data_IF_743038643291
#
_entry.id   IF_743038643291
#
_cell.length_a   1.000
_cell.length_b   1.000
_cell.length_c   1.000
_cell.angle_alpha   90.00
_cell.angle_beta   90.00
_cell.angle_gamma   90.00
#
_symmetry.space_group_name_H-M   'P 1'
#
loop_
_entity.id
_entity.type
_entity.pdbx_description
1 polymer ?
#
# COMPACT_ATOMS: atom_id res chain seq x y z
N UNK A 1 -3.51 11.98 -12.23
CA UNK A 1 -2.83 11.24 -11.50
C UNK A 1 -2.01 11.88 -10.18
N UNK A 2 -1.12 12.09 -10.24
CA UNK A 2 0.29 12.35 -9.02
C UNK A 2 -0.58 13.07 -8.08
N UNK A 3 -1.76 13.95 -7.70
CA UNK A 3 -2.57 14.41 -6.60
C UNK A 3 -3.32 13.69 -6.27
N UNK A 4 -3.95 12.51 -6.40
CA UNK A 4 -5.16 11.83 -5.75
C UNK A 4 -4.36 10.42 -5.22
N UNK A 5 -2.99 9.61 -5.63
CA UNK A 5 -2.05 9.01 -4.96
C UNK A 5 -1.62 9.65 -3.73
N UNK A 6 -1.39 11.41 -3.56
CA UNK A 6 -0.86 11.85 -2.60
C UNK A 6 -1.09 12.03 -1.69
N UNK A 7 -2.82 12.51 -1.56
CA UNK A 7 -3.62 12.19 -1.08
C UNK A 7 -4.32 11.15 -0.53
N UNK A 8 -4.27 9.56 -1.15
CA UNK A 8 -4.27 8.61 -0.77
C UNK A 8 -3.03 8.44 0.00
N UNK A 9 -2.08 8.39 0.02
CA UNK A 9 -0.35 7.89 0.29
C UNK A 9 -0.61 8.73 1.58
N UNK A 10 -0.77 9.78 1.62
CA UNK A 10 -0.09 10.54 2.78
C UNK A 10 -0.82 10.01 4.20
N UNK A 11 -2.04 9.43 4.58
CA UNK A 11 -2.91 9.18 5.48
C UNK A 11 -2.79 7.46 5.88
N UNK A 12 -1.96 6.89 4.83
CA UNK A 12 -2.46 5.55 4.87
C UNK A 12 -0.82 5.07 5.81
N UNK A 13 -1.55 4.26 7.02
CA UNK A 13 -0.10 3.53 8.12
C UNK A 13 0.71 3.04 6.71
N UNK A 14 1.90 3.41 7.25
CA UNK A 14 3.03 2.35 6.68
C UNK A 14 3.45 1.33 7.82
N UNK A 15 3.93 0.42 6.88
CA UNK A 15 3.97 -1.48 7.50
C UNK A 15 5.00 -1.32 8.76
N UNK A 16 5.71 -0.39 8.25
CA UNK A 16 7.13 -0.34 9.38
C UNK A 16 7.47 -0.01 10.07
N UNK A 17 6.95 1.37 10.43
CA UNK A 17 6.71 2.37 11.05
C UNK A 17 5.18 2.63 12.08
N UNK A 18 4.51 1.86 11.71
CA UNK A 18 2.87 2.00 12.43
C UNK A 18 2.29 3.67 12.00
N UNK A 19 3.14 4.64 11.47
CA UNK A 19 2.14 5.70 11.39
C UNK A 19 2.12 6.64 9.97
N UNK A 20 1.11 7.09 9.65
CA UNK A 20 1.48 7.64 8.60
C UNK A 20 2.12 8.74 8.27
N UNK A 21 2.86 8.96 6.56
CA UNK A 21 3.36 10.07 7.11
C UNK A 21 3.13 11.50 6.69
N UNK A 22 1.84 11.44 7.03
CA UNK A 22 0.89 13.54 7.17
C UNK A 22 1.42 13.43 8.91
N UNK A 23 0.82 12.17 9.53
CA UNK A 23 0.87 12.41 11.14
C UNK A 23 2.91 12.48 11.17
N UNK A 24 3.72 11.70 10.82
CA UNK A 24 5.07 12.17 10.87
C UNK A 24 5.54 13.13 10.87
N UNK A 25 5.32 13.99 9.49
CA UNK A 25 5.68 15.45 9.12
C UNK A 25 4.79 16.43 9.89
N UNK A 26 3.77 16.29 9.62
CA UNK A 26 2.65 17.62 10.02
C UNK A 26 1.94 17.22 11.81
N UNK A 27 1.99 16.26 12.23
CA UNK A 27 1.52 15.54 13.49
C UNK A 27 -0.29 15.55 13.20
N UNK A 28 -0.86 15.78 11.96
CA UNK A 28 -2.53 15.46 11.95
C UNK A 28 -2.75 14.57 10.69
N UNK A 29 -3.74 13.88 10.43
CA UNK A 29 -3.84 13.32 9.25
C UNK A 29 -5.45 14.03 8.91
N UNK A 30 -5.51 14.39 7.41
CA UNK A 30 -6.87 14.74 6.76
C UNK A 30 -7.91 14.15 6.89
N UNK A 31 -8.62 14.88 7.42
CA UNK A 31 -10.09 14.05 7.24
C UNK A 31 -10.93 13.68 6.10
N UNK A 32 -11.48 12.59 5.99
CA UNK A 32 -12.27 11.98 4.75
C UNK A 32 -13.75 11.91 4.79
N UNK A 33 -14.72 12.24 4.03
CA UNK A 33 -16.14 12.07 3.94
C UNK A 33 -16.27 11.12 4.31
N UNK A 34 -15.69 9.77 4.31
CA UNK A 34 -16.31 8.80 5.62
C UNK A 34 -16.39 8.91 6.96
N UNK A 35 -14.96 10.12 6.97
CA UNK A 35 -14.36 9.96 8.53
C UNK A 35 -15.41 11.38 9.43
N UNK A 36 -16.39 12.11 8.45
CA UNK A 36 -16.95 13.42 8.78
C UNK A 36 -18.51 12.56 9.56
N UNK A 37 -18.84 11.76 9.68
CA UNK A 37 -19.95 11.07 10.46
C UNK A 37 -19.29 10.73 11.56
N UNK A 38 -19.61 11.43 12.67
CA UNK A 38 -19.26 11.22 14.21
C UNK A 38 -20.70 10.04 14.35
N UNK A 39 -20.07 8.80 14.99
CA UNK A 39 -21.58 8.18 15.41
C UNK A 39 -22.20 8.25 16.86
N UNK A 40 -21.78 9.56 17.08
CA UNK A 40 -22.65 10.39 18.69
C UNK A 40 -23.44 11.19 17.86
N UNK A 41 -23.81 11.26 17.06
CA UNK A 41 -24.78 12.28 16.41
C UNK A 41 -26.09 11.66 16.42
N UNK A 42 -26.84 12.06 17.78
CA UNK A 42 -28.75 11.47 18.06
C UNK A 42 -29.47 11.97 16.65
N UNK A 43 -29.11 12.71 15.54
CA UNK A 43 -29.67 12.93 14.46
C UNK A 43 -29.34 13.31 13.24
N UNK A 44 -29.01 12.62 12.02
CA UNK A 44 -28.40 12.18 10.76
C UNK A 44 -29.60 12.27 9.78
N UNK A 45 -29.09 13.16 8.88
CA UNK A 45 -30.18 13.46 7.78
C UNK A 45 -29.91 11.88 6.78
N UNK A 46 -31.03 11.17 6.28
CA UNK A 46 -31.40 10.08 5.59
C UNK A 46 -30.20 10.01 4.61
N UNK A 47 -30.08 10.89 3.68
CA UNK A 47 -29.59 11.54 2.83
C UNK A 47 -28.05 11.02 3.19
N UNK A 48 -27.56 11.60 3.84
CA UNK A 48 -26.44 11.73 4.50
C UNK A 48 -25.46 10.28 4.90
N UNK A 49 -26.80 9.65 5.35
CA UNK A 49 -26.41 7.78 5.90
C UNK A 49 -26.46 7.30 5.21
N UNK A 50 -27.53 7.26 3.98
CA UNK A 50 -27.22 6.26 2.58
C UNK A 50 -26.08 6.64 1.97
N UNK A 51 -25.99 7.85 1.48
CA UNK A 51 -24.48 7.70 0.73
C UNK A 51 -22.99 7.44 1.17
N UNK A 52 -23.40 7.66 3.30
CA UNK A 52 -22.26 7.01 3.83
C UNK A 52 -22.15 5.72 3.48
N UNK A 53 -23.12 5.13 3.79
CA UNK A 53 -23.79 3.49 3.75
C UNK A 53 -22.80 2.85 1.89
N UNK A 54 -23.42 3.56 1.21
CA UNK A 54 -22.79 3.52 -0.38
C UNK A 54 -21.19 3.83 -0.12
N UNK A 55 -20.70 4.25 0.22
CA UNK A 55 -19.21 4.87 0.26
C UNK A 55 -18.47 3.65 1.23
N UNK A 56 -19.03 3.42 2.12
CA UNK A 56 -18.35 2.32 2.89
C UNK A 56 -18.42 0.83 2.14
N UNK A 57 -19.08 0.77 1.51
CA UNK A 57 -19.40 -1.24 0.70
C UNK A 57 -18.76 -0.70 -0.71
N UNK A 58 -18.26 0.35 -1.00
CA UNK A 58 -17.10 0.62 -2.41
C UNK A 58 -15.99 0.52 -1.39
N UNK A 59 -15.37 1.21 -0.72
CA UNK A 59 -14.42 0.48 0.19
C UNK A 59 -13.77 -0.15 0.47
N UNK A 60 -15.22 -1.37 0.89
CA UNK A 60 -15.05 -2.71 1.59
C UNK A 60 -14.32 -3.55 0.08
N UNK A 61 -15.21 -3.38 -0.88
CA UNK A 61 -15.16 -4.09 -2.05
C UNK A 61 -14.02 -3.40 -2.54
N UNK A 62 -13.06 -2.09 -3.07
CA UNK A 62 -11.75 -1.75 -2.91
C UNK A 62 -10.82 -2.47 -2.48
N UNK A 63 -10.88 -2.33 -1.28
CA UNK A 63 -10.29 -2.97 -0.16
C UNK A 63 -9.85 -5.01 -0.07
N UNK A 64 -10.57 -5.41 -0.86
CA UNK A 64 -11.03 -6.97 -1.06
C UNK A 64 -10.23 -6.93 -2.50
N UNK A 65 -10.15 -6.37 -3.09
CA UNK A 65 -9.76 -5.99 -4.81
C UNK A 65 -8.46 -6.25 -4.87
N UNK A 66 -7.82 -5.02 -3.50
CA UNK A 66 -6.83 -4.76 -3.17
C UNK A 66 -5.71 -6.15 -2.61
N UNK A 67 -6.54 -6.64 -1.72
CA UNK A 67 -6.09 -7.56 -1.19
C UNK A 67 -5.71 -9.37 -1.99
N UNK A 68 -6.51 -9.43 -3.13
CA UNK A 68 -6.57 -10.65 -3.65
C UNK A 68 -5.41 -10.00 -4.96
N UNK A 69 -5.41 -8.88 -5.35
CA UNK A 69 -4.16 -8.29 -6.47
C UNK A 69 -2.56 -8.63 -5.50
N UNK A 70 -2.51 -8.70 -4.38
CA UNK A 70 -1.32 -8.75 -3.87
C UNK A 70 -1.21 -10.25 -3.53
N UNK A 71 -2.26 -10.50 -3.52
CA UNK A 71 -1.96 -12.30 -3.06
C UNK A 71 -1.83 -12.91 -4.54
N UNK A 72 -2.50 -12.48 -5.33
CA UNK A 72 -2.06 -12.49 -6.91
C UNK A 72 -0.48 -12.75 -7.31
N UNK A 73 -0.14 -11.16 -7.14
CA UNK A 73 0.81 -10.52 -7.41
C UNK A 73 1.84 -11.59 -7.00
N UNK A 74 1.60 -12.00 -5.20
CA UNK A 74 2.79 -12.75 -4.33
C UNK A 74 3.03 -13.87 -4.81
N UNK A 75 1.90 -14.69 -5.00
CA UNK A 75 1.99 -16.48 -5.91
C UNK A 75 2.15 -16.42 -7.37
N UNK A 76 2.33 -14.91 -7.90
CA UNK A 76 2.82 -15.15 -9.52
C UNK A 76 4.22 -15.31 -8.72
N UNK A 77 4.87 -14.25 -8.05
CA UNK A 77 6.63 -14.44 -7.68
C UNK A 77 6.66 -15.09 -7.50
N UNK A 78 6.24 -15.64 -6.22
CA UNK A 78 6.51 -17.18 -5.76
C UNK A 78 7.22 -18.34 -7.06
N UNK A 79 5.91 -18.68 -7.42
CA UNK A 79 6.45 -19.38 -8.47
C UNK A 79 7.12 -19.38 -9.21
N UNK A 80 7.81 -18.15 -10.57
CA UNK A 80 8.65 -17.95 -11.17
C UNK A 80 10.20 -17.61 -10.22
N UNK A 81 10.57 -16.92 -8.75
CA UNK A 81 11.20 -16.59 -8.68
C UNK A 81 11.37 -17.91 -7.14
N UNK A 82 12.61 -18.64 -7.44
CA UNK A 82 12.50 -19.66 -6.57
C UNK A 82 13.95 -19.41 -6.32
N UNK A 83 14.61 -18.97 -5.16
CA UNK A 83 16.08 -18.36 -4.50
C UNK A 83 16.71 -20.07 -4.59
N UNK A 84 17.66 -19.73 -5.92
CA UNK A 84 18.45 -21.28 -5.43
C UNK A 84 19.26 -21.22 -4.58
N UNK A 85 19.32 -22.43 -4.24
CA UNK A 85 20.15 -22.64 -2.69
C UNK A 85 21.59 -22.59 -3.00
N UNK A 86 22.63 -21.51 -2.50
CA UNK A 86 23.83 -21.53 -3.55
C UNK A 86 24.63 -22.20 -2.61
N UNK A 87 25.79 -23.08 -2.56
CA UNK A 87 27.04 -23.97 -1.17
C UNK A 87 28.13 -22.76 -1.93
N UNK A 88 28.85 -22.84 -0.69
CA UNK A 88 30.30 -22.67 -0.76
C UNK A 88 31.29 -24.14 -1.66
N UNK A 89 31.44 -22.27 -2.59
CA UNK A 89 32.34 -23.36 -3.94
C UNK A 89 31.51 -23.49 -5.14
N UNK A 90 30.59 -23.08 -4.96
CA UNK A 90 29.39 -23.04 -6.33
C UNK A 90 29.65 -21.64 -7.51
N UNK A 91 29.96 -22.35 -8.71
CA UNK A 91 30.68 -21.60 -9.80
C UNK A 91 28.99 -20.58 -10.06
N UNK A 92 28.49 -19.29 -9.83
CA UNK A 92 27.88 -18.21 -9.80
C UNK A 92 28.55 -17.10 -11.14
N UNK A 93 26.92 -16.92 -12.35
CA UNK A 93 27.04 -16.14 -13.09
C UNK A 93 26.50 -14.56 -12.76
N UNK A 94 27.76 -14.02 -12.60
CA UNK A 94 27.26 -12.26 -11.92
C UNK A 94 26.87 -11.45 -13.60
N UNK A 95 26.00 -10.81 -13.25
CA UNK A 95 25.75 -9.72 -14.32
C UNK A 95 26.38 -8.75 -14.41
N UNK A 96 27.25 -8.69 -15.44
CA UNK A 96 28.11 -6.83 -15.14
C UNK A 96 27.28 -6.11 -15.22
N UNK A 97 26.06 -5.83 -15.34
CA UNK A 97 25.36 -4.30 -16.56
C UNK A 97 25.12 -3.34 -15.78
N UNK A 98 25.59 -3.70 -14.50
CA UNK A 98 25.41 -2.36 -13.38
C UNK A 98 27.23 -2.18 -12.61
N UNK A 99 28.13 -3.17 -12.74
CA UNK A 99 29.47 -3.12 -12.10
C UNK A 99 30.05 -2.03 -12.86
N UNK A 100 30.32 -0.94 -12.40
CA UNK A 100 31.20 0.46 -12.97
C UNK A 100 32.61 -0.11 -12.74
N UNK A 101 32.71 -1.08 -11.60
CA UNK A 101 34.18 -1.68 -11.14
C UNK A 101 34.99 -2.67 -11.50
N UNK A 102 34.56 -3.41 -12.81
CA UNK A 102 34.98 -4.59 -13.43
C UNK A 102 35.82 -4.16 -14.12
N UNK A 103 36.85 -2.74 -14.37
CA UNK A 103 38.04 -2.92 -14.94
C UNK A 103 39.09 -3.57 -13.58
N UNK A 104 39.51 -4.36 -13.90
CA UNK A 104 41.18 -4.38 -12.92
C UNK A 104 42.02 -3.80 -13.26
N UNK A 105 43.30 -3.13 -13.38
CA UNK A 105 44.60 -3.04 -13.57
C UNK A 105 44.69 -3.57 -15.01
#
# INVERSE_FOLDING_TARGET
MIPAFQLAYNPSQHSTTGKSPSLVEKGWNPLFPVDHLKKSLLTIHPTAKDFHDMLKRVFDTAAKCIAEAKKYNKQRYDKTNIEPDFKEGDQVLVSTINFNNLKGP
#
